data_IF_787402766234
#
_entry.id   IF_787402766234
#
_cell.length_a   1.000
_cell.length_b   1.000
_cell.length_c   1.000
_cell.angle_alpha   90.00
_cell.angle_beta   90.00
_cell.angle_gamma   90.00
#
_symmetry.space_group_name_H-M   'P 1'
#
loop_
_entity.id
_entity.type
_entity.pdbx_description
1 polymer ?
#
# COMPACT_ATOMS: atom_id res chain seq x y z
N UNK A 1 -5.62 -0.73 -23.54
CA UNK A 1 -3.90 -0.02 -23.16
C UNK A 1 -4.23 0.14 -21.35
N UNK A 2 -3.34 0.21 -20.75
CA UNK A 2 -3.10 0.74 -19.32
C UNK A 2 -2.39 2.15 -19.58
N UNK A 3 -2.23 3.10 -18.99
CA UNK A 3 -1.24 3.97 -19.04
C UNK A 3 -0.27 4.33 -17.31
N UNK A 4 -0.53 3.12 -16.71
CA UNK A 4 0.23 2.49 -15.73
C UNK A 4 0.07 1.57 -15.15
N UNK A 5 1.28 0.91 -14.78
CA UNK A 5 0.94 -0.46 -14.03
C UNK A 5 1.79 -0.34 -13.24
N UNK A 6 1.08 -0.85 -11.68
CA UNK A 6 1.59 -0.96 -10.50
C UNK A 6 2.36 -2.21 -10.33
N UNK A 7 3.49 -2.44 -9.53
CA UNK A 7 3.89 -4.04 -8.99
C UNK A 7 3.59 -3.70 -7.50
N UNK A 8 3.04 -4.73 -6.83
CA UNK A 8 2.88 -4.56 -5.50
C UNK A 8 1.40 -3.72 -4.89
N UNK A 9 0.43 -4.53 -4.23
CA UNK A 9 -0.72 -3.89 -3.94
C UNK A 9 -0.79 -4.08 -3.12
N UNK A 10 0.18 -3.63 -2.05
CA UNK A 10 0.50 -3.32 -0.79
C UNK A 10 0.18 -2.05 -0.22
N UNK A 11 0.82 -1.23 1.05
CA UNK A 11 0.49 -0.17 1.51
C UNK A 11 1.14 1.26 0.70
N UNK A 12 2.28 1.14 -0.22
CA UNK A 12 2.52 1.87 -1.07
C UNK A 12 1.91 1.55 -2.70
N UNK A 13 1.96 0.38 -3.35
CA UNK A 13 1.43 0.52 -4.77
C UNK A 13 -0.44 0.59 -4.97
N UNK A 14 -1.12 0.12 -3.64
CA UNK A 14 -2.62 0.60 -3.62
C UNK A 14 -3.17 1.86 -3.76
N UNK A 15 -2.78 2.90 -2.37
CA UNK A 15 -2.42 4.21 -2.91
C UNK A 15 -2.12 4.56 -3.91
N UNK A 16 -0.98 4.25 -4.14
CA UNK A 16 -0.64 4.93 -5.87
C UNK A 16 -1.30 4.81 -6.94
N UNK A 17 -1.74 3.63 -7.00
CA UNK A 17 -3.02 2.83 -8.19
C UNK A 17 -4.00 3.62 -8.27
N UNK A 18 -4.90 3.55 -6.72
CA UNK A 18 -5.79 4.36 -6.58
C UNK A 18 -5.95 5.70 -6.96
N UNK A 19 -4.46 6.74 -6.76
CA UNK A 19 -4.49 8.38 -6.57
C UNK A 19 -4.29 8.19 -7.90
N UNK A 20 -4.24 7.34 -9.03
CA UNK A 20 -3.58 7.53 -10.62
C UNK A 20 -5.27 7.16 -11.26
N UNK A 21 -5.56 6.38 -10.76
CA UNK A 21 -7.02 6.39 -10.83
C UNK A 21 -8.29 7.29 -11.16
N UNK A 22 -8.10 7.84 -9.77
CA UNK A 22 -8.46 9.19 -9.21
C UNK A 22 -8.30 10.46 -10.86
N UNK A 23 -7.49 10.57 -10.80
CA UNK A 23 -6.96 11.71 -11.99
C UNK A 23 -7.35 10.53 -13.75
N UNK A 24 -8.03 10.02 -13.16
CA UNK A 24 -8.63 9.56 -14.92
C UNK A 24 -7.77 8.43 -15.47
N UNK A 25 -6.62 8.06 -14.95
CA UNK A 25 -5.59 7.26 -15.60
C UNK A 25 -6.23 5.41 -15.73
N UNK A 26 -5.70 5.12 -16.60
CA UNK A 26 -6.40 3.45 -16.73
C UNK A 26 -4.74 2.66 -16.67
N UNK A 27 -5.22 2.43 -14.87
CA UNK A 27 -4.48 1.80 -13.81
C UNK A 27 -4.85 -0.18 -14.23
N UNK A 28 -3.68 -0.83 -13.95
CA UNK A 28 -3.49 -2.10 -14.07
C UNK A 28 -2.60 -2.20 -12.39
N UNK A 29 -3.28 -3.10 -11.43
CA UNK A 29 -2.28 -3.04 -9.98
C UNK A 29 -2.00 -5.03 -10.26
N UNK A 30 -1.12 -5.06 -9.94
CA UNK A 30 -0.23 -6.87 -9.88
C UNK A 30 0.18 -6.47 -8.78
N UNK A 31 -0.39 -7.87 -8.01
CA UNK A 31 0.22 -8.70 -6.74
C UNK A 31 0.75 -9.78 -7.09
N UNK A 32 1.92 -10.61 -6.33
CA UNK A 32 2.25 -12.03 -6.01
C UNK A 32 0.77 -12.55 -5.03
N UNK A 33 0.64 -12.22 -4.45
CA UNK A 33 -0.34 -12.75 -2.79
C UNK A 33 -1.99 -12.28 -3.41
N UNK A 34 -2.71 -12.78 -2.81
CA UNK A 34 -4.38 -12.54 -2.99
C UNK A 34 -4.22 -11.64 -1.29
N UNK A 35 -5.73 -10.85 -1.47
CA UNK A 35 -6.15 -10.18 -0.48
C UNK A 35 -7.39 -10.57 -0.12
N UNK A 36 -7.54 -11.23 1.03
CA UNK A 36 -6.52 -10.95 2.46
C UNK A 36 -5.60 -11.58 2.67
N UNK A 37 -4.15 -10.85 2.99
CA UNK A 37 -2.94 -11.70 3.38
C UNK A 37 -2.52 -10.91 4.33
N UNK A 38 -1.63 -11.20 4.88
CA UNK A 38 -0.91 -10.94 5.86
C UNK A 38 0.69 -10.69 5.66
N UNK A 39 1.43 -10.33 6.06
CA UNK A 39 2.95 -9.96 6.13
C UNK A 39 3.52 -9.47 7.11
N UNK A 40 4.75 -9.56 7.49
CA UNK A 40 5.67 -9.16 8.88
C UNK A 40 5.97 -7.85 8.57
N UNK A 41 5.69 -6.75 9.50
CA UNK A 41 5.40 -4.99 9.65
C UNK A 41 5.78 -5.11 11.08
N UNK A 42 6.03 -3.85 11.02
CA UNK A 42 5.68 -2.88 12.55
C UNK A 42 4.51 -2.85 12.75
N UNK A 43 3.52 -2.65 11.94
CA UNK A 43 2.14 -2.59 12.12
C UNK A 43 1.76 -1.22 12.08
N UNK A 44 2.99 -0.25 12.54
CA UNK A 44 2.72 1.02 13.27
C UNK A 44 2.35 2.46 11.94
N UNK A 45 1.30 3.09 11.86
CA UNK A 45 0.91 4.19 11.46
C UNK A 45 1.06 5.24 12.05
N UNK A 46 2.01 6.09 12.06
CA UNK A 46 2.27 7.56 12.67
C UNK A 46 0.90 8.39 11.92
N UNK A 47 1.52 9.46 12.71
CA UNK A 47 0.45 10.32 12.63
C UNK A 47 -0.04 10.98 11.16
N UNK A 48 1.78 10.90 10.45
CA UNK A 48 1.53 11.59 9.01
C UNK A 48 0.67 10.58 8.02
N UNK A 49 0.88 9.64 8.74
CA UNK A 49 0.39 7.86 7.65
C UNK A 49 -1.32 8.01 7.63
N UNK A 50 -1.67 8.49 9.07
CA UNK A 50 -2.98 8.37 9.46
C UNK A 50 -3.69 9.76 8.81
N UNK A 51 -3.02 11.35 8.89
CA UNK A 51 -3.20 12.62 7.72
C UNK A 51 -3.26 12.09 6.61
N UNK A 52 -2.79 10.94 5.45
CA UNK A 52 -2.78 10.71 4.51
C UNK A 52 -3.83 10.37 4.02
N UNK A 53 -4.26 8.93 4.67
CA UNK A 53 -5.25 8.16 4.71
C UNK A 53 -6.71 8.70 5.19
N UNK A 54 -6.41 9.96 6.30
CA UNK A 54 -7.87 11.34 5.99
C UNK A 54 -8.14 12.07 4.54
N UNK A 55 -6.66 11.96 4.37
CA UNK A 55 -7.20 13.17 3.00
C UNK A 55 -7.39 12.27 1.72
N UNK A 56 -7.28 10.85 2.05
CA UNK A 56 -7.62 9.89 0.82
C UNK A 56 -9.15 9.45 0.81
N UNK A 57 -9.76 9.85 1.98
CA UNK A 57 -10.62 9.35 2.45
C UNK A 57 -10.99 8.23 3.32
N UNK A 58 -10.10 8.00 3.82
CA UNK A 58 -9.73 6.12 4.44
C UNK A 58 -9.84 5.93 6.19
N UNK A 59 -9.74 7.15 6.25
CA UNK A 59 -9.24 7.04 8.19
C UNK A 59 -10.51 6.84 8.29
N UNK A 60 -12.16 6.94 8.43
CA UNK A 60 -13.25 6.03 8.79
C UNK A 60 -13.08 4.86 9.03
N UNK A 61 -12.82 4.67 8.06
CA UNK A 61 -13.31 2.78 7.32
C UNK A 61 -11.90 2.03 8.18
N UNK A 62 -10.63 2.91 8.50
CA UNK A 62 -9.63 1.98 9.38
C UNK A 62 -10.16 2.10 10.80
N UNK A 63 -11.03 2.94 10.96
CA UNK A 63 -11.42 3.53 12.79
C UNK A 63 -12.66 2.74 12.32
N UNK A 64 -13.21 2.13 11.70
CA UNK A 64 -14.42 1.41 11.49
C UNK A 64 -14.01 -0.12 11.97
N UNK A 65 -12.53 -0.67 11.69
CA UNK A 65 -12.07 -2.07 11.53
C UNK A 65 -11.97 -2.17 13.42
N UNK A 66 -12.23 -0.86 14.25
CA UNK A 66 -11.89 -1.35 15.76
C UNK A 66 -10.97 -1.47 16.21
N UNK A 67 -9.59 -0.87 15.40
CA UNK A 67 -7.98 -1.15 15.69
C UNK A 67 -8.30 0.06 16.68
N UNK A 68 -7.26 -0.39 17.90
CA UNK A 68 -7.31 0.90 19.17
C UNK A 68 -6.15 1.42 18.74
N UNK A 69 -6.61 2.82 18.94
CA UNK A 69 -5.83 4.10 19.17
C UNK A 69 -4.77 3.90 20.39
N UNK A 70 -3.37 4.05 19.59
CA UNK A 70 -2.34 4.90 20.68
C UNK A 70 -2.22 5.99 20.76
N UNK A 71 -2.57 6.62 21.52
CA UNK A 71 -2.33 7.88 21.99
C UNK A 71 -0.66 7.92 22.49
N UNK A 72 0.12 7.14 23.11
CA UNK A 72 1.43 7.12 24.21
C UNK A 72 2.55 6.43 23.26
N UNK A 73 3.45 6.59 22.90
CA UNK A 73 4.56 5.82 22.59
C UNK A 73 5.36 5.24 23.84
N UNK A 74 6.12 4.23 24.48
CA UNK A 74 6.92 3.87 25.09
C UNK A 74 8.33 3.54 24.60
N UNK A 75 9.70 4.00 24.77
CA UNK A 75 10.22 2.93 24.26
C UNK A 75 11.77 3.10 25.72
N UNK A 76 11.52 1.48 25.68
CA UNK A 76 12.25 1.46 27.40
C UNK A 76 13.87 0.70 26.37
N UNK A 77 14.90 0.99 26.92
CA UNK A 77 15.96 1.07 26.80
C UNK A 77 16.71 0.05 27.65
N UNK A 78 16.19 -0.38 28.90
CA UNK A 78 16.57 -0.61 30.15
C UNK A 78 16.83 0.54 31.01
N UNK A 79 17.98 1.29 31.16
CA UNK A 79 18.54 1.92 32.11
C UNK A 79 17.66 3.36 31.49
N UNK A 80 17.53 3.57 30.64
CA UNK A 80 16.58 4.80 30.22
C UNK A 80 14.80 4.67 29.62
N UNK A 81 13.94 5.23 29.85
CA UNK A 81 12.75 4.50 29.59
C UNK A 81 12.82 6.61 28.78
N UNK A 82 12.32 6.12 27.78
CA UNK A 82 11.46 6.94 26.89
C UNK A 82 9.97 7.23 26.68
N UNK A 83 8.88 8.03 26.98
CA UNK A 83 7.72 7.93 26.87
C UNK A 83 6.79 9.48 26.93
N UNK A 84 6.14 9.38 25.39
CA UNK A 84 5.54 10.54 25.15
C UNK A 84 4.62 10.20 24.23
N UNK A 85 3.82 11.47 23.78
CA UNK A 85 2.90 11.50 22.70
C UNK A 85 3.42 12.44 21.56
N UNK A 86 4.01 12.26 20.55
CA UNK A 86 4.13 12.60 18.78
C UNK A 86 3.73 13.99 19.03
N UNK A 87 4.38 14.70 17.89
CA UNK A 87 3.79 16.10 17.17
C UNK A 87 2.45 15.40 16.83
N UNK A 88 1.29 16.34 16.73
CA UNK A 88 0.07 15.94 15.89
C UNK A 88 0.19 16.12 14.39
N UNK A 89 -0.22 15.87 13.45
CA UNK A 89 0.37 15.62 12.08
C UNK A 89 -1.58 16.42 11.81
N UNK A 90 -1.73 17.36 11.04
CA UNK A 90 -3.16 17.45 11.11
C UNK A 90 -4.19 17.66 11.90
N UNK A 91 -3.70 18.12 13.24
CA UNK A 91 -4.75 17.64 14.49
C UNK A 91 -4.65 16.60 14.44
N UNK A 92 -3.57 15.19 14.44
CA UNK A 92 -4.22 13.85 14.39
C UNK A 92 -2.58 13.51 15.73
N UNK A 93 -3.01 13.32 16.27
CA UNK A 93 -1.61 12.72 17.68
C UNK A 93 -1.60 11.15 17.88
N UNK A 94 -2.56 10.72 17.51
CA UNK A 94 -2.86 9.06 17.68
C UNK A 94 -2.09 8.05 16.64
N UNK A 95 -1.99 6.89 16.86
CA UNK A 95 -0.82 6.27 15.86
C UNK A 95 -1.63 4.47 16.02
N UNK A 96 -2.17 4.25 14.90
CA UNK A 96 -2.55 2.45 14.90
C UNK A 96 -2.06 1.74 14.42
N UNK A 97 -2.29 0.24 15.08
CA UNK A 97 -1.05 -0.73 14.69
C UNK A 97 -2.19 -1.76 13.75
N UNK A 98 -2.77 -1.74 12.72
CA UNK A 98 -3.59 -2.49 12.08
C UNK A 98 -2.96 -3.74 11.53
N UNK A 99 -3.45 -4.78 11.69
CA UNK A 99 -2.60 -5.89 10.83
C UNK A 99 -2.69 -6.03 9.57
N UNK A 100 -1.76 -6.27 8.75
CA UNK A 100 -1.57 -6.26 7.50
C UNK A 100 -2.61 -6.50 6.57
N UNK A 101 -3.49 -8.17 6.89
CA UNK A 101 -4.49 -8.71 6.77
C UNK A 101 -5.58 -7.56 6.49
N UNK A 102 -5.64 -6.64 7.63
CA UNK A 102 -6.77 -5.41 7.14
C UNK A 102 -6.23 -3.94 6.52
N UNK A 103 -5.24 -3.74 6.99
CA UNK A 103 -4.77 -2.31 6.00
C UNK A 103 -4.71 -2.52 4.93
N UNK A 104 -3.95 -3.44 4.14
CA UNK A 104 -3.46 -4.26 2.67
C UNK A 104 -5.28 -3.95 1.93
N UNK A 105 -5.94 -4.97 2.94
CA UNK A 105 -7.01 -5.25 2.00
C UNK A 105 -7.88 -3.82 2.29
N UNK A 106 -8.18 -3.33 3.04
CA UNK A 106 -8.56 -1.90 2.85
C UNK A 106 -8.42 -0.87 1.67
N UNK A 107 -6.84 -0.72 1.43
CA UNK A 107 -6.08 -0.28 0.68
C UNK A 107 -6.64 -0.34 -0.83
N UNK A 108 -6.72 -2.00 -1.00
CA UNK A 108 -6.92 -2.76 -2.13
C UNK A 108 -8.20 -2.56 -2.61
N UNK A 109 -9.13 -2.44 -1.91
CA UNK A 109 -10.79 -2.14 -2.07
C UNK A 109 -10.91 -0.75 -2.31
N UNK A 110 -10.48 0.52 -1.59
CA UNK A 110 -10.05 1.33 -2.21
C UNK A 110 -9.72 2.00 -3.72
N UNK A 111 -8.88 1.07 -3.66
CA UNK A 111 -8.23 1.22 -5.25
C UNK A 111 -8.97 0.48 -6.54
N UNK A 112 -9.57 -0.82 -6.40
CA UNK A 112 -10.48 -0.57 -6.99
C UNK A 112 -12.04 -0.17 -7.06
N UNK A 113 -12.05 0.22 -6.34
CA UNK A 113 -13.51 1.05 -5.98
C UNK A 113 -13.49 2.10 -6.75
N UNK A 114 -12.17 3.01 -6.75
CA UNK A 114 -11.49 3.60 -7.16
C UNK A 114 -11.03 3.83 -9.33
N UNK A 115 -11.69 2.55 -9.56
CA UNK A 115 -11.73 2.05 -11.30
C UNK A 115 -10.22 1.37 -11.14
N UNK A 116 -9.41 0.70 -10.57
CA UNK A 116 -8.08 0.52 -10.42
C UNK A 116 -8.44 -1.09 -11.35
N UNK A 117 -8.26 -1.78 -12.07
CA UNK A 117 -7.82 -3.53 -12.33
C UNK A 117 -7.02 -3.88 -11.38
N UNK A 118 -7.57 -5.12 -10.57
CA UNK A 118 -6.21 -5.60 -9.61
C UNK A 118 -6.60 -6.84 -10.67
N UNK A 119 -5.04 -7.44 -10.57
CA UNK A 119 -4.77 -8.73 -10.95
C UNK A 119 -4.03 -9.48 -9.47
N UNK A 120 -4.46 -10.56 -8.64
CA UNK A 120 -3.79 -10.93 -7.44
C UNK A 120 -2.99 -12.73 -8.22
N UNK A 121 -2.20 -13.03 -7.71
CA UNK A 121 -1.68 -14.12 -8.02
C UNK A 121 -1.18 -13.79 -8.97
N UNK A 122 -0.24 -12.37 -9.29
CA UNK A 122 0.34 -11.95 -10.64
C UNK A 122 1.76 -11.58 -10.38
N UNK A 123 3.18 -12.29 -10.57
CA UNK A 123 4.32 -12.23 -9.78
C UNK A 123 5.15 -11.61 -11.30
N UNK A 124 5.38 -10.97 -11.56
CA UNK A 124 6.02 -9.62 -12.49
C UNK A 124 7.46 -10.50 -12.40
N UNK A 125 7.85 -10.62 -13.49
CA UNK A 125 9.64 -11.64 -13.69
C UNK A 125 10.67 -10.47 -14.36
N UNK A 126 10.32 -9.55 -14.97
CA UNK A 126 10.68 -8.55 -15.71
C UNK A 126 10.39 -7.36 -16.15
N UNK A 127 11.02 -6.12 -16.97
CA UNK A 127 10.42 -5.24 -17.81
C UNK A 127 10.50 -5.50 -19.15
N UNK A 128 9.97 -5.10 -20.03
CA UNK A 128 10.41 -5.22 -21.92
C UNK A 128 10.63 -3.82 -22.07
N UNK A 129 11.79 -3.84 -22.90
CA UNK A 129 12.01 -2.26 -23.27
C UNK A 129 11.36 -2.48 -24.49
N UNK A 130 11.29 -1.52 -25.24
CA UNK A 130 10.99 -1.16 -26.78
C UNK A 130 12.32 -0.06 -26.64
N UNK A 131 13.53 -0.65 -27.80
CA UNK A 131 14.99 -0.13 -27.57
C UNK A 131 14.17 1.29 -27.94
N UNK A 132 14.89 2.61 -27.21
CA UNK A 132 15.64 3.99 -27.44
C UNK A 132 16.98 3.66 -28.38
N UNK A 133 17.38 4.22 -29.49
CA UNK A 133 18.21 3.81 -30.22
C UNK A 133 19.99 3.02 -29.28
N UNK A 134 19.96 2.27 -29.67
CA UNK A 134 21.63 1.36 -29.40
C UNK A 134 21.79 0.47 -28.20
N UNK A 135 20.72 0.20 -27.56
CA UNK A 135 20.69 -0.83 -25.81
C UNK A 135 19.98 -1.50 -25.86
N UNK A 136 20.21 -2.95 -26.37
CA UNK A 136 19.88 -3.92 -25.79
C UNK A 136 17.60 -4.69 -25.94
N UNK A 137 18.64 -5.61 -26.77
CA UNK A 137 17.69 -6.71 -27.41
C UNK A 137 16.88 -7.43 -25.90
N UNK A 138 14.90 -7.02 -26.00
CA UNK A 138 14.46 -7.84 -24.84
C UNK A 138 14.55 -9.24 -24.54
N UNK A 139 14.15 -9.55 -23.13
CA UNK A 139 14.38 -10.63 -22.49
C UNK A 139 13.22 -11.24 -23.29
N UNK A 140 13.62 -12.69 -23.19
CA UNK A 140 12.09 -13.67 -23.72
C UNK A 140 10.92 -13.63 -23.60
N UNK A 141 10.30 -14.44 -24.86
CA UNK A 141 8.73 -13.47 -24.74
C UNK A 141 8.04 -14.50 -23.14
N UNK A 142 6.93 -14.24 -22.50
CA UNK A 142 6.86 -15.04 -20.89
C UNK A 142 6.19 -15.95 -21.76
N UNK A 143 6.75 -17.11 -20.99
CA UNK A 143 5.45 -18.70 -21.08
C UNK A 143 4.64 -18.66 -20.04
N UNK A 144 3.96 -18.56 -19.93
CA UNK A 144 2.72 -18.99 -18.82
C UNK A 144 3.55 -20.46 -18.58
N UNK A 145 4.22 -20.62 -16.86
CA UNK A 145 4.24 -21.59 -16.34
C UNK A 145 3.34 -22.24 -15.36
N UNK A 146 2.64 -23.22 -16.79
CA UNK A 146 1.78 -24.04 -16.05
C UNK A 146 2.33 -24.53 -14.81
N UNK A 147 1.60 -24.92 -13.45
CA UNK A 147 1.86 -25.48 -12.18
C UNK A 147 1.43 -25.68 -11.34
#
# INVERSE_FOLDING_TARGET
>A
MYDAIVIGARCAGAPTAMLLARRGHRVLLVDRATFPSDTMSTHLIHPRGLAALRRWGLLDDLVATEVPACATLRFDFGPVVLEGTPPAVDGISEHYAPRRRVLDKLLVDAAVAAGVELREQTAVKGLLWEGRRGERRAAEPWQHARG
#
